data_IF_698093212938
#
_entry.id   IF_698093212938
#
_cell.length_a   1.000
_cell.length_b   1.000
_cell.length_c   1.000
_cell.angle_alpha   90.00
_cell.angle_beta   90.00
_cell.angle_gamma   90.00
#
_symmetry.space_group_name_H-M   'P 1'
#
loop_
_entity.id
_entity.type
_entity.pdbx_description
1 polymer ?
#
# COMPACT_ATOMS: atom_id res chain seq x y z
N UNK A 1 -13.99 -3.48 -2.47
CA UNK A 1 -13.50 -2.04 -1.89
C UNK A 1 -13.79 -0.48 -2.86
N UNK A 2 -13.11 -0.28 -3.73
CA UNK A 2 -13.24 1.14 -4.38
C UNK A 2 -14.69 0.87 -4.69
N UNK A 3 -15.58 -0.12 -5.32
CA UNK A 3 -16.75 -0.37 -6.09
C UNK A 3 -17.97 0.46 -5.01
N UNK A 4 -17.47 -0.46 -3.82
CA UNK A 4 -18.54 -0.29 -2.76
C UNK A 4 -18.56 1.09 -1.43
N UNK A 5 -17.05 1.50 -1.73
CA UNK A 5 -16.22 2.45 -0.96
C UNK A 5 -15.24 2.85 -1.22
N UNK A 6 -15.26 4.03 -2.12
CA UNK A 6 -14.08 4.41 -3.08
C UNK A 6 -13.28 4.74 -2.06
N UNK A 7 -11.83 4.31 -2.41
CA UNK A 7 -10.72 4.89 -1.52
C UNK A 7 -9.96 5.70 -2.40
N UNK A 8 -8.61 6.08 -1.61
CA UNK A 8 -7.72 6.70 -1.96
C UNK A 8 -6.37 5.57 -2.11
N UNK A 9 -5.97 5.70 -3.68
CA UNK A 9 -4.79 5.20 -3.52
C UNK A 9 -3.81 5.50 -3.92
N UNK A 10 -2.67 4.92 -3.37
CA UNK A 10 -1.41 5.46 -4.04
C UNK A 10 -0.63 5.77 -5.78
N UNK A 11 -0.17 6.68 -6.38
CA UNK A 11 0.12 6.29 -7.80
C UNK A 11 1.27 6.78 -8.16
N UNK A 12 1.85 6.12 -8.70
CA UNK A 12 3.12 6.43 -9.94
C UNK A 12 2.69 6.88 -11.02
N UNK A 13 2.86 7.73 -11.48
CA UNK A 13 2.74 7.80 -12.55
C UNK A 13 3.74 6.68 -13.98
N UNK A 14 3.11 6.61 -14.77
CA UNK A 14 3.60 5.65 -15.62
C UNK A 14 4.57 6.29 -16.86
N UNK A 15 5.49 6.09 -17.02
CA UNK A 15 6.57 6.57 -18.40
C UNK A 15 6.09 6.69 -19.90
N UNK A 16 5.11 6.19 -20.37
CA UNK A 16 4.39 6.48 -21.42
C UNK A 16 3.43 6.76 -21.22
N UNK A 17 3.57 8.14 -21.89
CA UNK A 17 1.97 9.31 -21.67
C UNK A 17 0.56 8.38 -22.09
N UNK A 18 0.47 7.97 -23.60
CA UNK A 18 -0.53 6.83 -23.84
C UNK A 18 -1.10 5.62 -22.13
N UNK A 19 -0.19 5.51 -22.04
CA UNK A 19 -0.90 4.31 -20.86
C UNK A 19 -1.02 4.75 -19.43
N UNK A 20 -0.04 5.96 -19.21
CA UNK A 20 -0.79 6.91 -17.96
C UNK A 20 -1.99 7.41 -18.38
N UNK A 21 -2.28 7.66 -19.27
CA UNK A 21 -4.09 7.81 -19.77
C UNK A 21 -4.66 6.96 -19.83
N UNK A 22 -4.50 5.69 -20.06
CA UNK A 22 -5.32 4.50 -19.77
C UNK A 22 -5.28 4.07 -18.32
N UNK A 23 -4.23 3.98 -17.94
CA UNK A 23 -4.36 3.64 -16.11
C UNK A 23 -4.81 4.62 -15.20
N UNK A 24 -4.62 6.06 -15.55
CA UNK A 24 -5.46 7.00 -14.57
C UNK A 24 -6.92 7.03 -15.08
N UNK A 25 -7.37 6.52 -16.30
CA UNK A 25 -9.06 6.58 -17.10
C UNK A 25 -9.53 5.25 -16.04
N UNK A 26 -8.88 4.24 -16.17
CA UNK A 26 -9.13 2.95 -15.37
C UNK A 26 -9.25 3.20 -14.19
N UNK A 27 -8.14 3.39 -13.37
CA UNK A 27 -8.39 3.85 -12.07
C UNK A 27 -9.35 4.46 -11.15
N UNK A 28 -9.81 6.12 -12.02
CA UNK A 28 -10.57 6.77 -11.26
C UNK A 28 -11.67 6.30 -11.72
N UNK A 29 -12.05 5.16 -11.93
CA UNK A 29 -13.75 4.82 -12.18
C UNK A 29 -14.11 4.19 -10.77
N UNK A 30 -12.91 3.92 -9.76
CA UNK A 30 -13.43 2.79 -8.61
C UNK A 30 -12.44 2.93 -7.49
N UNK A 31 -11.94 4.78 -7.66
CA UNK A 31 -10.98 5.59 -6.61
C UNK A 31 -11.58 6.48 -6.63
N UNK A 32 -11.70 7.54 -5.03
CA UNK A 32 -12.02 8.82 -4.93
C UNK A 32 -10.98 9.53 -5.31
N UNK A 33 -9.64 9.78 -5.06
CA UNK A 33 -8.59 10.16 -5.83
C UNK A 33 -6.74 9.36 -5.72
N UNK A 34 -5.95 10.12 -6.41
CA UNK A 34 -5.15 9.11 -6.47
C UNK A 34 -3.87 10.09 -6.06
N UNK A 35 -2.83 9.48 -4.94
CA UNK A 35 -2.33 10.10 -4.23
C UNK A 35 -1.02 10.26 -4.29
N UNK A 36 -0.28 10.51 -4.82
CA UNK A 36 1.63 10.50 -5.87
C UNK A 36 2.12 9.45 -4.52
N UNK A 37 3.03 9.16 -4.65
CA UNK A 37 3.24 8.06 -3.79
C UNK A 37 4.42 8.45 -3.23
N UNK A 38 5.39 9.50 -3.67
CA UNK A 38 6.10 11.14 -2.33
C UNK A 38 4.95 11.66 -1.19
N UNK A 39 3.92 11.56 -1.42
CA UNK A 39 3.12 12.68 -0.97
C UNK A 39 2.70 12.57 0.42
N UNK A 40 3.71 11.88 1.16
CA UNK A 40 3.16 10.72 2.83
C UNK A 40 2.47 11.86 3.50
N UNK A 41 2.53 13.22 3.64
CA UNK A 41 1.97 14.59 3.93
C UNK A 41 0.00 14.44 3.65
N UNK A 42 0.66 14.09 2.33
CA UNK A 42 -1.40 13.73 1.55
C UNK A 42 -2.38 12.79 2.15
N UNK A 43 -1.16 11.37 2.04
CA UNK A 43 -1.83 10.64 2.30
C UNK A 43 -2.00 10.28 4.22
N UNK A 44 -1.25 10.54 5.21
CA UNK A 44 -1.73 10.95 6.47
C UNK A 44 -2.76 11.88 6.66
N UNK A 45 -2.93 12.77 5.94
CA UNK A 45 -4.05 13.90 5.88
C UNK A 45 -5.05 13.19 5.62
N UNK A 46 -5.24 12.46 4.73
CA UNK A 46 -6.53 11.25 4.16
C UNK A 46 -6.94 10.55 5.27
N UNK A 47 -5.86 9.82 5.67
CA UNK A 47 -6.39 8.55 6.91
C UNK A 47 -6.81 9.38 8.04
N UNK A 48 -6.03 10.71 8.33
CA UNK A 48 -6.81 10.89 9.54
C UNK A 48 -8.26 11.92 9.11
N UNK A 49 -8.43 12.03 8.33
CA UNK A 49 -10.29 12.55 7.79
C UNK A 49 -10.91 11.31 8.08
N UNK A 50 -10.60 10.33 8.08
CA UNK A 50 -11.14 8.72 7.66
C UNK A 50 -11.51 8.26 6.62
N UNK A 51 -10.71 8.34 5.80
CA UNK A 51 -10.64 8.07 4.17
C UNK A 51 -9.68 6.51 4.58
N UNK A 52 -10.04 6.21 3.90
CA UNK A 52 -9.23 4.39 3.29
C UNK A 52 -8.61 4.62 2.27
N UNK A 53 -7.04 4.28 2.34
CA UNK A 53 -5.86 4.44 1.84
C UNK A 53 -5.58 3.33 1.55
N UNK A 54 -5.32 2.33 0.16
CA UNK A 54 -4.52 1.39 -0.37
C UNK A 54 -3.24 1.38 -1.19
N UNK A 55 -2.53 0.90 -0.07
CA UNK A 55 -0.98 0.87 -0.09
C UNK A 55 -0.54 -0.80 -0.36
N UNK A 56 0.67 -0.61 -1.33
CA UNK A 56 1.17 -1.83 -1.69
C UNK A 56 2.79 -2.03 -1.42
N UNK A 57 2.43 -2.68 0.08
CA UNK A 57 3.93 -2.51 0.55
C UNK A 57 4.90 -3.58 0.13
N UNK A 58 4.80 -4.41 -1.22
CA UNK A 58 5.56 -5.71 -1.90
C UNK A 58 6.49 -5.27 -2.93
N UNK A 59 6.60 -3.72 -3.42
CA UNK A 59 7.27 -2.97 -4.16
C UNK A 59 8.86 -2.62 -3.15
N UNK A 60 9.54 -3.10 -4.35
CA UNK A 60 10.90 -2.23 -3.53
C UNK A 60 11.33 -0.80 -4.62
N UNK A 61 11.33 0.02 -3.41
CA UNK A 61 11.85 1.14 -3.52
C UNK A 61 13.19 1.68 -3.34
N UNK A 62 14.22 0.79 -3.06
CA UNK A 62 15.67 1.27 -3.03
C UNK A 62 16.20 0.79 -1.66
N UNK A 63 17.21 0.92 -1.03
CA UNK A 63 17.78 1.20 0.28
C UNK A 63 16.89 2.38 1.27
N UNK A 64 16.87 3.04 0.57
CA UNK A 64 16.32 4.57 1.35
C UNK A 64 14.98 4.36 1.62
N UNK A 65 14.78 4.29 3.14
CA UNK A 65 13.18 4.37 3.65
C UNK A 65 12.74 2.83 3.85
N UNK A 66 13.53 1.95 3.55
CA UNK A 66 13.24 0.29 3.69
C UNK A 66 13.93 -0.08 4.68
N UNK A 67 13.18 -1.47 5.49
CA UNK A 67 14.18 -2.07 6.44
C UNK A 67 14.59 -3.49 5.81
N UNK A 68 15.34 -3.93 5.81
CA UNK A 68 16.39 -4.86 5.38
C UNK A 68 15.69 -6.33 6.77
N UNK A 69 14.73 -6.77 6.06
CA UNK A 69 13.94 -8.51 6.29
C UNK A 69 14.05 -9.62 5.78
N UNK A 70 14.11 -11.22 5.89
CA UNK A 70 13.71 -12.33 5.57
C UNK A 70 12.78 -12.28 4.49
N UNK A 71 12.81 -12.62 3.22
CA UNK A 71 11.48 -12.71 2.46
C UNK A 71 12.01 -14.02 1.74
N UNK A 72 10.91 -15.22 1.98
CA UNK A 72 10.83 -16.03 1.18
C UNK A 72 12.76 -17.11 1.05
N UNK A 73 13.54 -17.00 0.36
CA UNK A 73 14.16 -17.64 0.15
C UNK A 73 15.72 -16.78 0.23
N UNK A 74 15.36 -15.25 0.52
CA UNK A 74 16.24 -14.28 1.06
C UNK A 74 16.53 -13.62 1.62
N UNK A 75 17.53 -14.24 2.56
CA UNK A 75 17.19 -13.27 3.81
C UNK A 75 17.57 -11.73 4.22
N UNK A 76 18.10 -11.44 2.91
CA UNK A 76 18.28 -9.38 3.09
C UNK A 76 17.68 -9.08 2.36
N UNK A 77 16.04 -8.41 2.19
CA UNK A 77 15.13 -8.13 1.48
C UNK A 77 14.78 -6.47 1.87
N UNK A 78 15.05 -5.72 0.85
CA UNK A 78 14.28 -4.47 0.74
C UNK A 78 13.10 -3.96 1.22
N UNK A 79 12.75 -4.07 2.03
CA UNK A 79 11.40 -4.11 2.23
C UNK A 79 10.34 -2.90 3.15
N UNK A 80 9.63 -2.43 2.13
CA UNK A 80 9.44 -0.55 2.83
C UNK A 80 8.24 -0.76 3.72
N UNK A 81 8.78 0.32 4.69
CA UNK A 81 8.45 0.54 6.02
C UNK A 81 7.26 1.47 5.95
N UNK A 82 6.91 1.74 4.76
CA UNK A 82 5.66 2.63 4.15
C UNK A 82 4.54 2.87 5.20
N UNK A 83 4.25 1.41 4.74
CA UNK A 83 2.59 0.78 5.51
C UNK A 83 2.72 1.61 7.17
N UNK A 84 3.79 1.07 7.82
CA UNK A 84 4.14 1.40 9.53
C UNK A 84 4.23 2.78 9.72
N UNK A 85 4.78 3.11 8.98
CA UNK A 85 5.22 4.92 8.93
C UNK A 85 3.80 5.67 8.68
N UNK A 86 2.88 5.34 8.03
CA UNK A 86 1.53 5.58 7.85
C UNK A 86 0.54 5.39 9.01
N UNK A 87 0.40 4.07 9.26
CA UNK A 87 -0.17 3.64 10.02
C UNK A 87 0.15 4.49 11.30
N UNK A 88 1.27 4.69 11.99
CA UNK A 88 2.14 5.10 13.31
C UNK A 88 1.61 6.64 13.14
N UNK A 89 1.76 7.44 12.37
CA UNK A 89 1.65 8.67 12.20
C UNK A 89 -0.02 9.42 11.53
N UNK A 90 -0.33 8.50 10.96
CA UNK A 90 -2.41 8.96 11.42
C UNK A 90 -3.03 8.38 12.43
N UNK A 91 -2.47 6.83 12.90
CA UNK A 91 -3.42 6.46 14.18
C UNK A 91 -4.41 5.34 13.17
N UNK A 92 -4.36 5.25 12.05
CA UNK A 92 -5.51 4.62 11.33
C UNK A 92 -4.74 2.83 11.53
N UNK A 93 -6.87 2.25 11.46
CA UNK A 93 -6.13 0.84 11.32
C UNK A 93 -5.44 0.28 10.12
N UNK A 94 -4.59 -0.85 10.60
CA UNK A 94 -3.66 -1.85 9.60
C UNK A 94 -4.54 -2.85 8.87
N UNK A 95 -5.42 -2.89 7.42
CA UNK A 95 -6.15 -4.10 7.44
C UNK A 95 -4.85 -4.77 5.85
N UNK A 96 -4.61 -6.04 5.87
CA UNK A 96 -4.33 -6.62 4.78
C UNK A 96 -5.53 -7.07 3.86
N UNK A 97 -4.92 -6.66 2.85
CA UNK A 97 -6.63 -7.65 1.27
C UNK A 97 -5.91 -8.20 0.68
N UNK A 98 -6.17 -9.91 0.27
CA UNK A 98 -6.47 -10.39 -1.12
C UNK A 98 -6.95 -10.50 -1.68
N UNK A 99 -6.75 -10.37 -2.48
CA UNK A 99 -8.34 -10.89 -3.96
C UNK A 99 -7.31 -12.55 -4.42
N UNK A 100 -8.31 -13.19 -4.73
CA UNK A 100 -8.45 -14.45 -5.30
C UNK A 100 -9.23 -15.01 -6.48
N UNK A 101 -9.04 -15.43 -7.40
CA UNK A 101 -9.39 -15.56 -8.69
C UNK A 101 -10.20 -16.61 -8.50
N UNK A 102 -12.01 -16.60 -8.69
CA UNK A 102 -13.01 -18.18 -8.61
C UNK A 102 -12.35 -18.92 -9.66
N UNK A 103 -12.25 -19.90 -9.56
CA UNK A 103 -12.02 -21.46 -10.11
C UNK A 103 -13.39 -21.28 -11.28
N UNK A 104 -14.40 -21.32 -11.03
CA UNK A 104 -15.25 -20.96 -12.14
C UNK A 104 -15.55 -19.29 -12.74
N UNK A 105 -14.37 -18.66 -12.65
CA UNK A 105 -13.84 -17.42 -13.69
C UNK A 105 -15.13 -16.67 -13.22
N UNK A 106 -16.25 -16.49 -12.58
CA UNK A 106 -17.32 -16.22 -11.79
C UNK A 106 -17.05 -14.63 -11.57
N UNK A 107 -15.92 -14.46 -10.73
CA UNK A 107 -15.09 -13.49 -10.23
C UNK A 107 -13.98 -13.56 -9.29
N UNK A 108 -13.78 -12.47 -8.21
CA UNK A 108 -12.71 -12.84 -7.25
C UNK A 108 -13.40 -13.23 -5.78
N UNK A 109 -12.99 -13.52 -5.47
CA UNK A 109 -13.03 -13.33 -3.40
C UNK A 109 -12.47 -12.67 -2.47
N UNK A 110 -12.85 -11.35 -2.01
CA UNK A 110 -12.06 -11.03 -1.42
C UNK A 110 -11.85 -11.33 0.19
N UNK A 111 -10.72 -11.35 0.84
CA UNK A 111 -10.48 -12.09 1.77
C UNK A 111 -9.63 -10.14 2.64
N UNK A 112 -9.95 -10.23 3.70
CA UNK A 112 -10.05 -8.43 4.39
C UNK A 112 -9.40 -9.52 5.87
N UNK A 113 -8.55 -9.34 6.25
CA UNK A 113 -7.92 -9.61 7.36
C UNK A 113 -8.23 -8.60 8.77
N UNK A 114 -8.78 -9.40 10.08
CA UNK A 114 -8.78 -8.11 11.22
C UNK A 114 -7.57 -6.93 11.12
N UNK A 115 -7.86 -6.42 12.00
CA UNK A 115 -6.92 -5.12 11.96
C UNK A 115 -5.39 -5.53 12.68
N UNK A 116 -4.28 -5.27 12.03
CA UNK A 116 -3.04 -5.52 12.25
C UNK A 116 -2.69 -4.60 13.46
N UNK A 117 -2.26 -5.47 14.28
CA UNK A 117 -1.54 -4.89 15.89
C UNK A 117 -0.57 -4.33 15.55
N UNK A 118 -0.27 -3.79 15.30
CA UNK A 118 1.35 -3.06 15.29
C UNK A 118 2.13 -2.88 16.68
N UNK A 119 2.78 -4.48 17.07
CA UNK A 119 3.51 -4.65 18.58
C UNK A 119 5.01 -3.68 18.07
N UNK A 120 5.33 -3.07 19.57
CA UNK A 120 6.43 -1.98 19.41
C UNK A 120 7.78 -2.22 18.89
N UNK A 121 7.92 -3.83 18.82
CA UNK A 121 9.11 -4.87 18.50
C UNK A 121 9.17 -4.94 17.02
N UNK A 122 9.48 -3.82 15.94
CA UNK A 122 10.45 -4.15 15.05
C UNK A 122 12.23 -3.28 15.36
N UNK A 123 12.75 -4.24 16.19
CA UNK A 123 14.22 -3.62 16.31
C UNK A 123 14.68 -3.80 14.55
N UNK A 124 14.36 -2.64 13.91
CA UNK A 124 15.08 -3.05 12.46
C UNK A 124 16.41 -2.28 13.19
N UNK A 125 17.70 -3.75 13.14
CA UNK A 125 19.22 -3.00 13.63
C UNK A 125 19.88 -2.74 11.95
N UNK A 126 19.84 -1.20 12.18
CA UNK A 126 20.61 -0.48 11.14
C UNK A 126 21.97 -1.33 10.73
N UNK A 127 22.11 -1.76 9.24
CA UNK A 127 23.44 -2.08 9.47
C UNK A 127 24.93 -1.10 9.30
N UNK A 128 25.86 -1.57 10.11
CA UNK A 128 26.48 -0.44 9.67
C UNK A 128 27.31 -0.30 7.83
N UNK A 129 27.21 1.13 7.58
CA UNK A 129 27.83 1.40 6.27
C UNK A 129 28.93 0.77 6.49
#
# INVERSE_FOLDING_TARGET
MGLCQPMMATYRPHNNPLMEWVQTRGRMRSNKAMIGRNNLRGIVGALKKGEAVWFAPDQDYGPKGSSFAPFFAVENVATTNGTYVLSRLSGAAMLTVTMVRKTDNSGYRLYITPEWKVTRQMKIKPLPI
#
